data_IF_584892745922
#
_entry.id   IF_584892745922
#
_cell.length_a   1.000
_cell.length_b   1.000
_cell.length_c   1.000
_cell.angle_alpha   90.00
_cell.angle_beta   90.00
_cell.angle_gamma   90.00
#
_symmetry.space_group_name_H-M   'P 1'
#
loop_
_entity.id
_entity.type
_entity.pdbx_description
1 polymer ?
#
# COMPACT_ATOMS: atom_id res chain seq x y z
N UNK A 1 -15.18 21.46 3.83
CA UNK A 1 -16.73 21.45 4.24
C UNK A 1 -17.46 20.02 4.29
N UNK A 2 -17.91 19.90 5.62
CA UNK A 2 -18.92 18.29 4.85
C UNK A 2 -20.35 18.76 4.09
N UNK A 3 -20.01 17.96 2.83
CA UNK A 3 -21.44 17.84 2.17
C UNK A 3 -22.27 16.91 2.63
N UNK A 4 -23.51 17.01 1.88
CA UNK A 4 -24.71 16.25 2.46
C UNK A 4 -24.15 15.01 1.79
N UNK A 5 -23.75 14.65 0.22
CA UNK A 5 -23.29 13.83 -0.22
C UNK A 5 -21.89 12.97 0.14
N UNK A 6 -21.51 13.78 0.81
CA UNK A 6 -20.24 12.89 1.39
C UNK A 6 -20.18 11.74 2.20
N UNK A 7 -21.17 12.40 3.69
CA UNK A 7 -21.94 11.66 4.68
C UNK A 7 -22.85 10.65 4.58
N UNK A 8 -23.68 10.82 3.44
CA UNK A 8 -24.04 9.56 2.92
C UNK A 8 -23.68 8.52 2.64
N UNK A 9 -22.23 8.89 1.57
CA UNK A 9 -21.35 8.29 0.58
C UNK A 9 -20.69 7.28 1.95
N UNK A 10 -20.57 8.02 3.16
CA UNK A 10 -19.82 7.21 3.86
C UNK A 10 -20.37 6.29 4.53
N UNK A 11 -22.19 6.34 5.20
CA UNK A 11 -23.15 5.54 5.55
C UNK A 11 -22.81 4.27 4.61
N UNK A 12 -22.85 4.52 2.75
CA UNK A 12 -22.78 3.38 1.90
C UNK A 12 -21.41 2.86 2.13
N UNK A 13 -20.81 3.30 2.02
CA UNK A 13 -19.10 2.61 2.35
C UNK A 13 -18.91 1.97 3.40
N UNK A 14 -19.54 2.16 4.86
CA UNK A 14 -19.57 1.45 5.87
C UNK A 14 -20.26 0.37 5.94
N UNK A 15 -21.42 0.03 5.33
CA UNK A 15 -22.45 -0.85 4.87
C UNK A 15 -21.52 -1.62 4.17
N UNK A 16 -21.13 -1.40 3.48
CA UNK A 16 -20.34 -2.22 2.07
C UNK A 16 -19.12 -2.72 2.75
N UNK A 17 -18.32 -1.93 3.63
CA UNK A 17 -16.78 -2.93 4.16
C UNK A 17 -17.59 -3.91 4.94
N UNK A 18 -19.07 -3.45 6.09
CA UNK A 18 -19.47 -4.97 6.74
C UNK A 18 -20.11 -5.47 6.15
N UNK A 19 -20.14 -5.85 4.66
CA UNK A 19 -20.73 -6.89 4.18
C UNK A 19 -22.31 -6.51 4.11
N UNK A 20 -22.89 -5.07 4.30
CA UNK A 20 -24.16 -4.88 4.37
C UNK A 20 -24.85 -4.05 3.53
N UNK A 21 -25.89 -4.31 2.70
CA UNK A 21 -26.58 -3.29 2.06
C UNK A 21 -27.27 -1.61 3.14
N UNK A 22 -27.87 -0.49 2.76
CA UNK A 22 -28.02 0.44 3.37
C UNK A 22 -28.75 0.32 4.21
N UNK A 23 -29.84 -1.00 3.92
CA UNK A 23 -31.15 -1.72 4.44
C UNK A 23 -30.90 -2.36 5.42
N UNK A 24 -29.66 -3.14 5.17
CA UNK A 24 -29.36 -3.86 6.64
C UNK A 24 -28.72 -3.32 7.34
N UNK A 25 -27.97 -2.51 7.11
CA UNK A 25 -27.27 -1.40 7.99
C UNK A 25 -28.11 -0.44 9.11
N UNK A 26 -29.64 -0.05 8.50
CA UNK A 26 -30.59 0.38 9.06
C UNK A 26 -30.83 -0.72 10.27
N UNK A 27 -31.66 -1.36 9.42
CA UNK A 27 -31.73 -3.02 10.53
C UNK A 27 -30.87 -3.26 11.96
N UNK A 28 -29.29 -3.20 11.09
CA UNK A 28 -28.80 -3.39 12.65
C UNK A 28 -28.11 -3.03 13.22
N UNK A 29 -28.81 -1.51 13.38
CA UNK A 29 -28.81 -0.23 13.64
C UNK A 29 -29.72 -0.24 14.61
N UNK A 30 -30.91 -0.97 14.64
CA UNK A 30 -32.02 -0.59 15.03
C UNK A 30 -33.59 0.13 14.70
N UNK A 31 -32.62 1.27 13.19
CA UNK A 31 -33.38 2.24 12.38
C UNK A 31 -34.88 1.08 11.09
N UNK A 32 -35.75 2.16 11.22
CA UNK A 32 -36.17 1.76 10.08
C UNK A 32 -35.78 1.11 8.98
N UNK A 33 -35.83 0.10 7.93
CA UNK A 33 -35.14 -0.75 7.07
C UNK A 33 -35.20 0.65 5.82
N UNK A 34 -35.97 1.59 5.53
CA UNK A 34 -35.76 2.54 4.46
C UNK A 34 -34.92 4.13 4.72
N UNK A 35 -34.55 3.88 6.63
CA UNK A 35 -34.24 5.22 6.64
C UNK A 35 -32.60 5.59 5.98
N UNK A 36 -32.20 4.91 5.28
CA UNK A 36 -30.50 5.40 4.25
C UNK A 36 -31.09 4.96 2.76
N UNK A 37 -32.31 4.86 2.44
CA UNK A 37 -32.61 4.47 1.22
C UNK A 37 -32.31 5.75 0.40
N UNK A 38 -31.61 5.60 -0.83
CA UNK A 38 -31.72 7.01 -1.71
C UNK A 38 -32.50 7.73 -2.23
N UNK A 39 -33.97 6.84 -2.07
CA UNK A 39 -34.79 7.82 -2.60
C UNK A 39 -35.09 8.27 -1.25
N UNK A 40 -34.70 8.87 0.03
CA UNK A 40 -35.13 9.48 1.15
C UNK A 40 -34.41 10.34 1.47
N UNK A 41 -33.09 10.60 0.97
CA UNK A 41 -31.74 11.57 1.08
C UNK A 41 -32.28 12.87 1.12
N UNK A 42 -33.67 12.86 0.08
CA UNK A 42 -33.55 14.19 -0.84
C UNK A 42 -35.37 14.63 -0.35
N UNK A 43 -35.98 15.36 -0.28
CA UNK A 43 -37.15 15.58 0.43
C UNK A 43 -37.70 15.70 -0.66
N UNK A 44 -39.36 15.51 -0.37
CA UNK A 44 -40.06 15.86 -2.20
C UNK A 44 -40.31 17.09 -2.54
N UNK A 45 -40.07 18.30 -1.28
CA UNK A 45 -39.02 19.98 -1.36
C UNK A 45 -38.00 20.14 -2.16
N UNK A 46 -37.37 18.51 -2.20
CA UNK A 46 -36.09 19.14 -2.64
C UNK A 46 -34.87 19.28 -1.55
N UNK A 47 -35.37 19.47 -0.45
CA UNK A 47 -34.46 19.76 0.85
C UNK A 47 -33.59 18.28 1.03
N UNK A 48 -32.20 18.54 1.68
CA UNK A 48 -31.18 17.46 1.82
C UNK A 48 -32.02 17.09 2.97
N UNK A 49 -32.24 16.17 3.36
CA UNK A 49 -32.06 14.87 4.49
C UNK A 49 -31.14 14.48 4.84
N UNK A 50 -30.64 15.44 6.19
CA UNK A 50 -28.81 14.75 6.96
C UNK A 50 -29.17 13.76 8.01
N UNK A 51 -28.60 12.83 7.82
CA UNK A 51 -28.60 11.91 8.49
C UNK A 51 -28.67 12.73 10.28
N UNK A 52 -29.31 12.20 11.09
CA UNK A 52 -28.44 12.90 12.73
C UNK A 52 -27.95 11.58 13.26
N UNK A 53 -26.65 12.75 14.24
CA UNK A 53 -25.88 12.17 14.99
C UNK A 53 -25.73 11.39 15.79
N UNK A 54 -27.39 10.90 15.79
CA UNK A 54 -27.60 10.04 16.76
C UNK A 54 -28.27 8.58 16.03
N UNK A 55 -28.61 8.80 14.87
CA UNK A 55 -28.04 7.53 13.89
C UNK A 55 -26.73 7.12 13.14
N UNK A 56 -25.71 8.21 13.27
CA UNK A 56 -24.45 7.68 13.20
C UNK A 56 -24.06 7.19 14.11
N UNK A 57 -24.41 7.61 15.35
CA UNK A 57 -24.26 6.98 16.60
C UNK A 57 -23.98 5.03 16.57
N UNK A 58 -26.08 5.20 16.55
CA UNK A 58 -26.43 3.41 16.48
C UNK A 58 -25.90 3.11 15.13
N UNK A 59 -25.22 3.46 14.07
CA UNK A 59 -24.57 2.66 13.08
C UNK A 59 -23.24 2.44 13.52
N UNK A 60 -22.46 3.39 14.18
CA UNK A 60 -20.82 2.62 14.61
C UNK A 60 -21.41 1.33 15.80
N UNK A 61 -22.04 1.71 16.39
CA UNK A 61 -22.44 0.70 17.47
C UNK A 61 -22.46 -0.32 17.13
N UNK A 62 -23.25 -0.47 16.10
CA UNK A 62 -24.20 -1.98 15.68
C UNK A 62 -23.32 -2.33 15.20
N UNK A 63 -22.12 -1.59 14.09
CA UNK A 63 -20.73 -2.76 13.43
C UNK A 63 -19.66 -3.01 13.71
N UNK A 64 -19.22 -2.06 15.35
CA UNK A 64 -18.20 -2.14 15.88
C UNK A 64 -17.23 -1.07 15.21
N UNK A 65 -17.50 -0.10 14.22
CA UNK A 65 -16.48 0.92 13.81
C UNK A 65 -16.38 1.59 14.86
N UNK A 66 -15.29 2.60 14.74
CA UNK A 66 -15.11 3.67 15.30
C UNK A 66 -15.42 5.32 14.71
N UNK A 67 -15.51 6.26 15.15
CA UNK A 67 -15.50 7.89 14.66
C UNK A 67 -14.43 7.74 13.46
N UNK A 68 -12.90 7.62 13.80
CA UNK A 68 -11.75 7.47 13.17
C UNK A 68 -12.35 7.25 11.41
N UNK A 69 -12.41 5.47 12.09
CA UNK A 69 -13.17 5.00 10.48
C UNK A 69 -14.00 5.50 10.05
N UNK A 70 -15.08 5.85 10.38
CA UNK A 70 -16.43 6.40 9.79
C UNK A 70 -15.91 7.76 8.91
N UNK A 71 -14.89 8.82 9.68
CA UNK A 71 -14.66 9.83 8.91
C UNK A 71 -13.45 9.45 7.57
N UNK A 72 -12.89 8.93 7.75
CA UNK A 72 -12.32 8.50 7.08
C UNK A 72 -12.48 8.04 6.09
N UNK A 73 -13.99 7.74 5.18
CA UNK A 73 -14.96 7.40 4.21
C UNK A 73 -15.76 8.53 3.78
N UNK A 74 -15.91 9.85 4.79
CA UNK A 74 -16.63 10.78 4.51
C UNK A 74 -16.04 11.22 3.39
N UNK A 75 -14.12 11.19 3.51
CA UNK A 75 -13.96 12.42 2.25
C UNK A 75 -13.86 10.84 1.11
N UNK A 76 -14.44 11.45 -0.33
CA UNK A 76 -13.88 10.63 -1.18
C UNK A 76 -12.75 10.45 -0.73
N UNK A 77 -11.69 9.33 -1.03
CA UNK A 77 -10.64 9.27 -1.15
C UNK A 77 -9.58 10.05 -2.28
N UNK A 78 -9.53 11.71 -1.83
CA UNK A 78 -8.75 12.00 -2.80
C UNK A 78 -7.55 11.26 -3.07
N UNK A 79 -7.39 10.75 -4.44
CA UNK A 79 -5.83 9.39 -4.08
C UNK A 79 -4.86 10.18 -3.48
N UNK A 80 -4.66 9.80 -2.59
CA UNK A 80 -3.40 10.54 -1.51
C UNK A 80 -2.74 10.82 -2.66
N UNK A 81 -2.71 12.60 -2.15
CA UNK A 81 -1.97 13.48 -3.21
C UNK A 81 -0.09 12.12 -3.23
N UNK A 82 0.26 11.71 -4.36
CA UNK A 82 0.74 10.81 -4.51
C UNK A 82 1.66 10.50 -3.06
N UNK A 83 1.87 9.63 -2.61
CA UNK A 83 3.10 9.54 -1.91
C UNK A 83 4.06 9.63 -2.68
N UNK A 84 4.99 10.37 -1.72
CA UNK A 84 6.31 10.80 -2.21
C UNK A 84 6.89 9.42 -1.70
N UNK A 85 7.79 8.72 -2.81
CA UNK A 85 8.33 7.94 -2.60
C UNK A 85 10.02 8.32 -2.70
N UNK A 86 11.05 7.93 -1.71
CA UNK A 86 12.31 7.98 -1.95
C UNK A 86 12.47 7.56 -3.02
N UNK A 87 13.45 7.91 -4.02
CA UNK A 87 14.50 7.35 -5.06
C UNK A 87 15.74 7.28 -4.43
N UNK A 88 16.31 6.04 -5.09
CA UNK A 88 17.60 6.17 -4.82
C UNK A 88 18.19 5.77 -6.31
N UNK A 89 19.50 5.68 -6.63
CA UNK A 89 20.02 5.30 -7.57
C UNK A 89 20.39 3.77 -7.87
N UNK A 90 20.62 2.93 -8.52
CA UNK A 90 21.23 1.58 -8.47
C UNK A 90 22.37 1.51 -7.68
N UNK A 91 23.06 2.10 -8.22
CA UNK A 91 24.81 2.22 -7.72
C UNK A 91 24.54 3.04 -5.75
N UNK A 92 23.78 3.74 -5.52
CA UNK A 92 23.62 4.46 -4.13
C UNK A 92 22.87 3.40 -3.28
N UNK A 93 22.13 2.22 -3.95
CA UNK A 93 21.74 1.15 -3.42
C UNK A 93 22.44 0.84 -2.51
N UNK A 94 23.89 0.53 -3.14
CA UNK A 94 24.96 -0.11 -2.59
C UNK A 94 25.85 0.56 -1.95
N UNK A 95 25.81 1.50 -1.38
CA UNK A 95 26.77 2.79 -0.80
C UNK A 95 26.42 2.76 0.82
N UNK A 96 26.69 2.42 1.76
CA UNK A 96 26.80 2.65 3.45
C UNK A 96 26.96 3.90 3.84
N UNK A 97 26.08 4.26 4.70
CA UNK A 97 24.84 4.09 5.11
C UNK A 97 24.04 5.11 4.89
N UNK A 98 22.99 4.52 3.81
CA UNK A 98 22.15 5.48 3.01
C UNK A 98 20.57 4.80 3.58
N UNK A 99 20.96 3.32 4.62
CA UNK A 99 19.55 2.70 4.69
C UNK A 99 19.53 3.13 6.41
N UNK A 100 18.25 2.68 6.85
CA UNK A 100 18.29 3.05 8.25
C UNK A 100 18.23 1.49 8.71
N UNK A 101 18.66 1.03 9.74
CA UNK A 101 17.81 -0.96 10.59
C UNK A 101 16.87 -1.33 9.75
N UNK A 102 15.70 -0.53 9.29
CA UNK A 102 14.11 -1.55 8.69
C UNK A 102 14.26 -1.56 7.19
N UNK A 103 15.78 -0.99 7.20
CA UNK A 103 15.94 -1.05 5.05
C UNK A 103 15.55 -0.12 4.34
N UNK A 104 15.39 0.58 4.88
CA UNK A 104 14.69 2.24 4.23
C UNK A 104 15.51 3.16 4.13
N UNK A 105 15.76 4.04 3.25
CA UNK A 105 16.51 4.58 2.97
C UNK A 105 16.29 5.81 4.02
N UNK A 106 17.79 6.30 4.49
CA UNK A 106 17.59 7.60 5.84
C UNK A 106 18.68 8.56 5.21
N UNK A 107 18.42 9.35 5.86
CA UNK A 107 19.06 10.77 5.24
C UNK A 107 18.22 11.80 4.42
N UNK A 108 19.27 13.23 4.06
CA UNK A 108 19.06 14.13 3.80
C UNK A 108 19.03 14.38 1.89
N UNK A 109 19.07 13.12 1.23
CA UNK A 109 19.62 13.23 -0.51
C UNK A 109 19.25 12.91 -1.27
N UNK A 110 17.65 12.13 -0.61
CA UNK A 110 16.62 11.39 -2.24
C UNK A 110 15.90 12.05 -2.71
N UNK A 111 15.90 12.09 -3.66
CA UNK A 111 14.71 12.76 -4.74
C UNK A 111 13.52 11.98 -4.55
N UNK A 112 12.38 12.64 -4.38
CA UNK A 112 11.22 12.36 -4.00
C UNK A 112 9.61 12.04 -5.35
N UNK A 113 9.73 10.75 -5.90
CA UNK A 113 8.29 10.56 -7.03
C UNK A 113 7.10 10.50 -6.02
N UNK A 114 6.31 10.62 -7.15
CA UNK A 114 4.97 10.59 -7.11
C UNK A 114 4.29 9.20 -7.52
N UNK A 115 4.20 8.81 -6.23
CA UNK A 115 3.85 7.07 -6.37
C UNK A 115 1.86 7.04 -6.21
N UNK A 116 1.11 6.32 -6.92
CA UNK A 116 -0.03 6.05 -6.60
C UNK A 116 -0.30 5.30 -5.06
N UNK A 117 -1.14 5.49 -4.58
CA UNK A 117 -1.41 5.21 -3.11
C UNK A 117 -0.89 3.62 -2.72
N UNK A 118 0.23 3.87 -1.98
CA UNK A 118 0.86 2.60 -1.37
C UNK A 118 0.48 2.07 0.38
N UNK A 119 -0.99 2.27 0.62
CA UNK A 119 -1.71 2.38 1.55
C UNK A 119 -0.73 3.23 2.50
N UNK A 120 -0.41 1.73 3.53
CA UNK A 120 0.37 1.60 4.49
C UNK A 120 1.90 1.48 5.19
N UNK A 121 2.01 0.66 3.39
CA UNK A 121 3.19 -0.31 3.23
C UNK A 121 4.32 0.59 3.28
N UNK A 122 5.18 0.57 3.64
CA UNK A 122 6.60 1.02 3.84
C UNK A 122 7.56 1.03 2.53
N UNK A 123 8.01 1.71 1.63
CA UNK A 123 8.34 1.66 0.23
C UNK A 123 9.16 2.48 -0.53
N UNK A 124 10.02 2.09 -0.84
CA UNK A 124 11.44 3.19 -1.78
C UNK A 124 11.35 3.03 -3.24
N UNK A 125 11.59 3.71 -4.42
CA UNK A 125 12.31 3.48 -5.65
C UNK A 125 13.27 3.47 -5.58
N UNK A 126 13.68 2.02 -6.67
CA UNK A 126 14.93 1.90 -7.39
C UNK A 126 15.04 2.05 -8.80
N UNK A 127 16.02 3.20 -9.25
CA UNK A 127 16.26 3.24 -10.43
C UNK A 127 17.06 2.57 -11.11
N UNK A 128 17.41 1.93 -12.16
CA UNK A 128 17.80 0.54 -12.42
C UNK A 128 19.33 1.20 -13.01
N UNK A 129 20.01 0.93 -13.32
CA UNK A 129 21.06 1.55 -13.79
C UNK A 129 22.26 0.39 -14.72
N UNK A 130 22.10 0.45 -15.84
CA UNK A 130 22.94 -0.46 -17.26
C UNK A 130 22.26 -1.60 -17.46
N UNK A 131 22.96 -2.38 -18.34
CA UNK A 131 21.78 -3.85 -18.38
C UNK A 131 22.02 -4.84 -17.89
N UNK A 132 22.74 -5.09 -17.06
CA UNK A 132 22.57 -6.08 -15.86
C UNK A 132 21.53 -7.18 -15.80
N UNK A 133 20.59 -6.36 -15.75
CA UNK A 133 18.87 -7.30 -15.61
C UNK A 133 17.97 -7.36 -16.81
N UNK A 134 18.89 -6.80 -18.26
CA UNK A 134 18.15 -6.87 -19.04
C UNK A 134 17.65 -8.35 -19.31
N UNK A 135 16.58 -8.67 -20.29
CA UNK A 135 15.82 -7.95 -20.58
C UNK A 135 14.52 -7.95 -19.93
N UNK A 136 15.02 -8.12 -18.26
CA UNK A 136 13.40 -7.84 -17.25
C UNK A 136 13.46 -6.21 -16.98
N UNK A 137 14.56 -5.96 -16.43
CA UNK A 137 14.70 -4.51 -16.12
C UNK A 137 15.84 -3.81 -16.93
N UNK A 138 14.99 -2.44 -17.74
CA UNK A 138 16.37 -1.56 -18.51
C UNK A 138 16.66 -0.70 -18.16
N UNK A 139 17.72 -0.17 -18.18
CA UNK A 139 18.32 1.25 -17.63
C UNK A 139 16.80 2.29 -17.75
N UNK A 140 17.05 3.12 -16.31
CA UNK A 140 15.89 3.84 -16.15
C UNK A 140 14.70 3.41 -15.72
N UNK A 141 14.33 1.77 -15.74
CA UNK A 141 13.26 1.33 -15.17
C UNK A 141 13.48 1.98 -13.69
N UNK A 142 12.04 1.90 -13.38
CA UNK A 142 11.89 2.27 -11.64
C UNK A 142 11.62 1.23 -11.07
N UNK A 143 11.61 0.70 -9.98
CA UNK A 143 11.67 -0.45 -9.06
C UNK A 143 10.78 -0.07 -8.20
N UNK A 144 9.53 -0.14 -7.55
CA UNK A 144 9.19 -0.14 -6.46
C UNK A 144 9.49 -1.31 -5.09
N UNK A 145 9.84 -0.73 -3.66
CA UNK A 145 10.41 -2.21 -3.20
C UNK A 145 9.98 -1.62 -1.69
N UNK A 146 9.61 -2.82 -1.07
CA UNK A 146 9.39 -2.78 0.26
C UNK A 146 9.97 -4.02 1.00
N UNK A 147 10.72 -3.62 2.40
CA UNK A 147 11.43 -4.44 3.35
C UNK A 147 10.51 -4.64 4.17
N UNK A 148 9.54 -4.63 4.27
CA UNK A 148 8.32 -4.98 5.11
C UNK A 148 7.14 -5.91 4.34
N UNK A 149 7.71 -5.71 3.45
CA UNK A 149 6.41 -7.06 2.37
C UNK A 149 7.11 -8.30 2.64
N UNK A 150 5.79 -9.08 3.12
CA UNK A 150 6.09 -10.31 2.99
C UNK A 150 6.66 -11.27 2.03
N UNK A 151 7.60 -11.70 2.42
CA UNK A 151 8.41 -12.61 0.78
C UNK A 151 7.56 -13.97 0.97
N UNK A 152 7.08 -14.65 -0.47
CA UNK A 152 6.86 -15.60 -0.98
C UNK A 152 7.55 -16.14 -2.51
N UNK A 153 7.88 -17.54 -2.24
CA UNK A 153 8.36 -18.74 -3.20
C UNK A 153 7.59 -17.24 -4.84
N UNK A 154 8.77 -17.13 -6.04
CA UNK A 154 8.51 -16.70 -7.30
C UNK A 154 8.34 -14.90 -6.57
N UNK A 155 8.35 -14.39 -5.93
CA UNK A 155 8.59 -13.10 -5.40
C UNK A 155 9.81 -12.62 -5.83
N UNK A 156 9.91 -11.41 -6.56
CA UNK A 156 11.42 -10.73 -6.57
C UNK A 156 11.57 -10.05 -5.92
N UNK A 157 12.66 -10.25 -5.95
CA UNK A 157 13.29 -9.37 -4.37
C UNK A 157 14.84 -8.70 -5.10
N UNK A 158 14.97 -7.82 -4.33
CA UNK A 158 16.36 -6.96 -4.43
C UNK A 158 17.19 -7.01 -3.37
N UNK A 159 17.93 -7.61 -3.38
CA UNK A 159 19.51 -8.29 -2.53
C UNK A 159 20.50 -7.72 -2.18
N UNK A 160 20.76 -6.74 -0.91
CA UNK A 160 21.85 -6.59 -1.23
C UNK A 160 22.85 -7.21 0.16
N UNK A 161 24.46 -7.85 -0.85
CA UNK A 161 25.39 -8.49 0.43
C UNK A 161 25.98 -7.58 1.56
N UNK A 162 26.93 -7.79 2.42
CA UNK A 162 27.39 -7.12 3.36
C UNK A 162 28.83 -6.50 2.41
N UNK A 163 28.77 -6.63 1.49
CA UNK A 163 29.81 -6.16 0.15
C UNK A 163 29.10 -4.71 -0.06
N UNK A 164 28.06 -4.55 0.20
CA UNK A 164 27.19 -3.74 -0.91
C UNK A 164 26.86 -3.44 -1.95
N UNK A 165 26.81 -5.15 -2.56
CA UNK A 165 26.68 -5.49 -3.69
C UNK A 165 25.11 -5.56 -3.78
N UNK A 166 24.55 -4.92 -4.84
CA UNK A 166 22.91 -5.32 -5.44
C UNK A 166 22.68 -6.00 -6.21
N UNK A 167 21.67 -6.27 -6.27
CA UNK A 167 21.17 -7.68 -7.63
C UNK A 167 19.41 -7.93 -7.08
N UNK A 168 19.05 -7.71 -8.53
CA UNK A 168 17.85 -8.44 -8.70
C UNK A 168 17.35 -9.89 -8.90
N UNK A 169 16.76 -10.85 -7.61
CA UNK A 169 16.45 -12.10 -7.79
C UNK A 169 15.06 -12.62 -8.02
N UNK A 170 14.71 -13.59 -8.64
CA UNK A 170 13.71 -14.01 -7.71
C UNK A 170 13.77 -15.11 -6.90
N UNK A 171 12.73 -15.08 -5.55
CA UNK A 171 12.86 -15.97 -4.56
C UNK A 171 13.02 -17.32 -4.71
N UNK A 172 13.28 -18.29 -4.61
CA UNK A 172 13.08 -20.29 -4.81
C UNK A 172 12.48 -20.48 -2.91
N UNK A 173 13.25 -19.80 -2.37
CA UNK A 173 13.35 -20.85 -1.33
C UNK A 173 14.40 -19.70 -0.05
N UNK A 174 13.33 -19.86 1.14
CA UNK A 174 14.07 -18.87 2.38
C UNK A 174 13.89 -19.78 3.32
N UNK A 175 15.23 -20.13 4.37
CA UNK A 175 15.26 -20.87 5.34
C UNK A 175 15.69 -20.02 6.07
N UNK A 176 15.70 -20.23 7.41
CA UNK A 176 17.12 -19.30 9.05
C UNK A 176 18.08 -19.02 8.24
N UNK A 177 19.05 -19.83 7.52
CA UNK A 177 20.56 -19.93 6.96
C UNK A 177 21.13 -19.38 5.38
N UNK A 178 19.70 -19.89 4.78
CA UNK A 178 20.17 -19.54 3.26
C UNK A 178 18.89 -19.01 2.60
N UNK A 179 19.36 -18.28 1.51
CA UNK A 179 18.24 -17.76 0.63
C UNK A 179 18.77 -18.23 -0.65
N UNK A 180 17.74 -19.20 -1.17
CA UNK A 180 18.00 -19.91 -2.42
C UNK A 180 17.16 -18.91 -3.18
N UNK A 181 17.62 -18.37 -4.29
CA UNK A 181 17.26 -17.56 -5.47
C UNK A 181 17.86 -18.20 -6.99
N UNK A 182 17.36 -17.15 -7.88
CA UNK A 182 17.09 -17.22 -9.26
C UNK A 182 17.58 -15.70 -9.80
N UNK A 183 18.99 -15.94 -10.25
CA UNK A 183 19.30 -14.26 -11.24
C UNK A 183 17.58 -14.41 -12.40
N UNK A 184 17.35 -12.98 -12.27
CA UNK A 184 16.09 -12.42 -12.85
C UNK A 184 15.80 -12.43 -14.24
N UNK A 185 17.42 -12.23 -14.92
CA UNK A 185 17.42 -12.76 -16.43
C UNK A 185 17.63 -13.76 -17.33
N UNK A 186 18.85 -14.74 -16.83
CA UNK A 186 18.76 -16.24 -17.09
C UNK A 186 18.61 -17.30 -16.14
N UNK A 187 18.07 -16.98 -15.25
CA UNK A 187 17.75 -17.92 -14.26
C UNK A 187 18.65 -18.73 -13.76
N UNK A 188 20.02 -17.95 -13.29
CA UNK A 188 20.92 -18.95 -12.66
C UNK A 188 20.71 -18.92 -11.37
N UNK A 189 20.39 -20.02 -10.63
CA UNK A 189 20.51 -20.32 -9.40
C UNK A 189 21.54 -20.00 -8.53
N UNK A 190 21.65 -19.37 -7.38
CA UNK A 190 22.34 -19.42 -6.46
C UNK A 190 21.64 -19.64 -5.18
N UNK A 191 22.72 -20.09 -3.94
CA UNK A 191 22.41 -20.11 -2.88
C UNK A 191 23.08 -19.05 -1.35
N UNK A 192 22.68 -18.02 -1.16
CA UNK A 192 23.07 -17.19 -0.73
C UNK A 192 23.07 -17.61 1.22
N UNK A 193 24.22 -17.36 1.52
CA UNK A 193 24.14 -17.68 3.14
C UNK A 193 23.39 -15.99 3.53
N UNK A 194 22.48 -16.20 4.46
CA UNK A 194 21.50 -15.11 5.17
C UNK A 194 22.65 -14.34 5.81
N UNK A 195 23.45 -14.91 6.56
CA UNK A 195 24.24 -13.93 7.43
C UNK A 195 25.84 -13.04 6.73
N UNK A 196 25.44 -13.35 5.29
CA UNK A 196 26.19 -12.14 4.38
C UNK A 196 25.41 -11.33 3.64
N UNK A 197 23.93 -11.69 3.91
CA UNK A 197 22.79 -10.21 3.53
C UNK A 197 22.79 -9.34 4.38
N UNK A 198 23.06 -8.21 4.13
CA UNK A 198 22.18 -6.84 4.58
C UNK A 198 20.90 -6.35 4.77
N UNK A 199 20.42 -6.69 3.39
CA UNK A 199 18.48 -6.96 3.43
C UNK A 199 18.63 -7.17 1.98
N UNK A 200 16.91 -8.02 2.65
CA UNK A 200 16.26 -8.42 1.19
C UNK A 200 15.00 -7.77 1.39
N UNK A 201 14.68 -7.44 0.35
CA UNK A 201 13.36 -6.38 -0.10
C UNK A 201 12.72 -7.19 -1.11
N UNK A 202 11.02 -6.93 -1.12
CA UNK A 202 10.69 -7.40 -2.30
C UNK A 202 10.04 -6.26 -3.15
N UNK A 203 10.44 -6.73 -4.68
CA UNK A 203 9.87 -5.54 -5.37
C UNK A 203 8.34 -5.87 -5.78
N UNK A 204 8.02 -4.85 -5.31
CA UNK A 204 6.38 -5.32 -5.89
C UNK A 204 5.86 -4.58 -6.83
N UNK A 205 6.33 -3.58 -7.88
CA UNK A 205 6.25 -3.17 -9.10
C UNK A 205 7.48 -2.44 -9.57
N UNK A 206 7.02 -2.67 -11.29
CA UNK A 206 8.09 -1.89 -11.90
C UNK A 206 7.29 -0.93 -12.90
N UNK A 207 8.04 0.71 -12.55
CA UNK A 207 8.02 1.37 -14.07
C UNK A 207 8.76 0.96 -15.66
N UNK A 208 8.21 0.99 -16.37
CA UNK A 208 9.01 0.38 -17.34
C UNK A 208 9.01 1.14 -18.63
#
# INVERSE_FOLDING_TARGET
MLTHGQIWMAIDRLAERYGLTASGLARRAGLDATSFNRSKRVSPDGRERWPSTESIAKVLNATGAGLDEFTSLIEPGEPKSGATVPIVGWRDAGAPPLFAQDGMPSGARWDEIEFPDVGSERVFAVEVAGGAHEPVYRDGDVLIVSPSAGLRKGDRVLVRDAQGKVSARELVRRTVRTLEVKHVCDGGEASLPVAELEYVARIMWCKQ
#
